data_IF_857523249698
#
_entry.id   IF_857523249698
#
_cell.length_a   1.000
_cell.length_b   1.000
_cell.length_c   1.000
_cell.angle_alpha   90.00
_cell.angle_beta   90.00
_cell.angle_gamma   90.00
#
_symmetry.space_group_name_H-M   'P 1'
#
loop_
_entity.id
_entity.type
_entity.pdbx_description
1 polymer ?
#
# COMPACT_ATOMS: atom_id res chain seq x y z
N UNK A 1 -20.44 -12.24 14.52
CA UNK A 1 -21.03 -11.65 15.75
C UNK A 1 -19.81 -10.69 16.20
N UNK A 2 -19.06 -10.36 17.36
CA UNK A 2 -18.50 -8.79 18.16
C UNK A 2 -17.86 -9.51 19.54
N UNK A 3 -16.44 -9.17 19.52
CA UNK A 3 -15.88 -9.87 20.98
C UNK A 3 -15.09 -8.36 21.11
N UNK A 4 -14.83 -8.23 22.59
CA UNK A 4 -13.66 -7.71 22.90
C UNK A 4 -13.44 -7.68 24.01
N UNK A 5 -12.19 -7.51 24.18
CA UNK A 5 -10.80 -8.08 24.81
C UNK A 5 -10.50 -6.99 26.21
N UNK A 6 -10.38 -7.04 27.14
CA UNK A 6 -10.34 -6.11 28.48
C UNK A 6 -8.63 -6.68 29.10
N UNK A 7 -7.81 -6.91 28.97
CA UNK A 7 -6.57 -7.40 29.69
C UNK A 7 -6.22 -6.20 30.97
N UNK A 8 -6.87 -6.85 32.58
CA UNK A 8 -6.11 -6.70 33.88
C UNK A 8 -5.14 -7.05 34.17
N UNK A 9 -4.12 -7.16 34.33
CA UNK A 9 -3.09 -7.75 35.51
C UNK A 9 -3.31 -7.58 36.81
N UNK A 10 -2.68 -9.04 37.71
CA UNK A 10 -2.51 -9.59 39.06
C UNK A 10 -1.36 -10.37 39.51
N UNK A 11 -1.02 -9.46 40.63
CA UNK A 11 0.36 -9.58 40.87
C UNK A 11 0.36 -10.97 41.79
N UNK A 12 -0.45 -11.96 42.09
CA UNK A 12 0.28 -13.27 42.83
C UNK A 12 -0.77 -14.73 42.10
N UNK A 13 0.01 -15.48 41.81
CA UNK A 13 -0.63 -17.38 41.60
C UNK A 13 -1.58 -17.62 43.18
N UNK A 14 -2.65 -17.04 42.34
CA UNK A 14 -3.73 -17.84 43.65
C UNK A 14 -4.34 -18.78 42.82
N UNK A 15 -4.51 -20.06 44.08
CA UNK A 15 -5.26 -21.16 43.46
C UNK A 15 -6.38 -21.33 43.98
N UNK A 16 -7.40 -21.38 43.52
CA UNK A 16 -8.53 -22.11 43.92
C UNK A 16 -8.74 -23.56 44.44
N UNK A 17 -9.03 -24.04 45.19
CA UNK A 17 -8.76 -25.20 46.22
C UNK A 17 -10.82 -25.79 45.96
N UNK A 18 -10.56 -26.23 44.57
CA UNK A 18 -12.17 -27.72 44.37
C UNK A 18 -11.84 -28.65 45.35
N UNK A 19 -12.69 -28.63 45.96
CA UNK A 19 -13.09 -30.31 46.68
C UNK A 19 -14.49 -30.87 46.41
N UNK A 20 -14.91 -32.52 46.64
CA UNK A 20 -15.79 -33.20 46.48
C UNK A 20 -16.47 -33.47 47.82
N UNK A 21 -18.22 -33.58 47.91
CA UNK A 21 -18.52 -34.49 48.82
C UNK A 21 -17.86 -35.82 48.67
N UNK A 22 -17.59 -36.29 47.35
CA UNK A 22 -17.09 -37.66 47.16
C UNK A 22 -15.90 -38.12 47.34
N UNK A 23 -15.36 -37.59 47.89
CA UNK A 23 -13.61 -37.77 47.71
C UNK A 23 -13.01 -36.56 48.70
N UNK A 24 -11.97 -37.25 49.55
CA UNK A 24 -11.03 -36.24 50.39
C UNK A 24 -10.03 -35.53 49.60
N UNK A 25 -9.69 -36.01 48.44
CA UNK A 25 -8.73 -34.98 47.74
C UNK A 25 -9.35 -33.85 47.13
N UNK A 26 -8.07 -32.80 46.88
CA UNK A 26 -8.55 -31.81 46.80
C UNK A 26 -8.10 -31.50 45.16
N UNK A 27 -8.24 -30.53 44.66
CA UNK A 27 -7.78 -30.03 42.86
C UNK A 27 -7.31 -28.41 43.47
N UNK A 28 -6.33 -28.37 43.02
CA UNK A 28 -6.45 -26.66 42.93
C UNK A 28 -6.06 -25.89 41.20
N UNK A 29 -7.48 -25.38 41.19
CA UNK A 29 -7.64 -24.84 40.02
C UNK A 29 -7.32 -23.49 39.80
N UNK A 30 -6.72 -23.30 38.77
CA UNK A 30 -5.49 -22.14 38.60
C UNK A 30 -6.82 -20.46 38.51
N UNK A 31 -7.64 -20.54 37.94
CA UNK A 31 -8.76 -20.28 37.12
C UNK A 31 -9.86 -20.69 37.19
N UNK A 32 -10.79 -20.02 37.22
CA UNK A 32 -12.44 -19.67 37.90
C UNK A 32 -12.67 -18.92 35.78
N UNK A 33 -13.57 -19.76 35.20
CA UNK A 33 -14.42 -18.89 34.32
C UNK A 33 -15.67 -19.06 34.13
N UNK A 34 -15.93 -17.95 34.16
CA UNK A 34 -17.67 -17.28 34.07
C UNK A 34 -17.79 -17.56 32.90
N UNK A 35 -18.79 -18.43 32.22
CA UNK A 35 -19.40 -18.04 30.84
C UNK A 35 -21.16 -18.03 30.84
N UNK A 36 -21.61 -17.17 30.00
CA UNK A 36 -22.80 -17.11 29.89
C UNK A 36 -23.81 -18.58 29.21
N UNK A 37 -25.37 -18.31 29.76
CA UNK A 37 -25.81 -19.31 28.87
C UNK A 37 -26.00 -19.15 27.70
N UNK A 38 -25.64 -17.92 26.71
CA UNK A 38 -25.51 -18.17 25.38
C UNK A 38 -24.72 -18.24 24.49
N UNK A 39 -23.20 -18.78 25.59
CA UNK A 39 -21.89 -18.33 25.08
C UNK A 39 -22.00 -20.10 24.03
N UNK A 40 -22.56 -21.02 24.47
CA UNK A 40 -23.02 -22.39 23.21
C UNK A 40 -23.53 -21.94 21.70
N UNK A 41 -24.02 -20.35 21.80
CA UNK A 41 -24.52 -20.52 20.56
C UNK A 41 -23.48 -19.16 20.04
N UNK A 42 -22.58 -18.49 20.84
CA UNK A 42 -21.62 -17.91 20.08
C UNK A 42 -20.39 -18.51 19.68
N UNK A 43 -19.92 -19.82 20.74
CA UNK A 43 -18.72 -20.18 20.53
C UNK A 43 -18.85 -22.05 20.44
N UNK A 44 -19.86 -22.15 20.62
CA UNK A 44 -20.05 -23.47 20.63
C UNK A 44 -19.39 -24.71 21.22
N UNK A 45 -18.79 -24.14 22.64
CA UNK A 45 -18.27 -24.56 23.69
C UNK A 45 -19.02 -25.35 24.67
N UNK A 46 -20.25 -25.93 24.30
CA UNK A 46 -20.97 -26.87 24.96
C UNK A 46 -21.05 -28.36 23.99
N UNK A 47 -20.55 -28.06 22.62
CA UNK A 47 -20.11 -29.23 22.04
C UNK A 47 -18.91 -30.34 22.52
N UNK A 48 -17.75 -29.16 23.50
CA UNK A 48 -17.11 -29.83 24.36
C UNK A 48 -17.51 -31.09 25.47
N UNK A 49 -19.00 -30.84 26.27
CA UNK A 49 -19.23 -31.47 26.92
C UNK A 49 -19.12 -33.03 26.75
N UNK A 50 -18.38 -34.21 27.50
CA UNK A 50 -18.45 -35.31 27.94
C UNK A 50 -19.72 -36.30 27.44
N UNK A 51 -19.95 -35.42 29.30
CA UNK A 51 -21.88 -35.53 29.68
C UNK A 51 -22.22 -34.60 30.39
N UNK A 52 -23.42 -34.02 30.41
CA UNK A 52 -24.18 -33.78 31.61
C UNK A 52 -24.98 -32.83 30.44
N UNK A 53 -25.01 -31.40 31.07
CA UNK A 53 -25.80 -30.38 30.08
C UNK A 53 -25.07 -29.25 30.15
N UNK A 54 -25.48 -27.14 29.79
CA UNK A 54 -25.09 -26.65 29.68
C UNK A 54 -25.37 -25.97 30.33
N UNK A 55 -25.13 -24.60 30.94
CA UNK A 55 -25.83 -23.86 31.63
C UNK A 55 -27.54 -23.11 31.63
N UNK A 56 -28.29 -23.19 32.44
CA UNK A 56 -29.52 -22.01 32.08
C UNK A 56 -29.77 -20.66 32.62
N UNK A 57 -30.46 -20.11 31.90
CA UNK A 57 -30.75 -18.69 32.63
C UNK A 57 -31.53 -18.85 33.81
N UNK A 58 -30.62 -17.91 34.94
CA UNK A 58 -31.21 -17.74 36.00
C UNK A 58 -30.27 -18.49 37.43
N UNK A 59 -29.56 -19.84 36.78
CA UNK A 59 -28.81 -20.35 37.39
C UNK A 59 -27.46 -19.84 38.17
N UNK A 60 -26.98 -20.22 39.23
CA UNK A 60 -26.38 -19.52 40.22
C UNK A 60 -25.10 -20.62 40.34
N UNK A 61 -25.29 -21.45 41.22
CA UNK A 61 -24.64 -22.35 42.13
C UNK A 61 -24.40 -23.80 41.65
N UNK A 62 -24.06 -23.66 40.18
CA UNK A 62 -23.33 -24.44 39.43
C UNK A 62 -22.21 -24.87 38.79
N UNK A 63 -21.66 -25.64 38.49
CA UNK A 63 -20.40 -25.77 38.26
C UNK A 63 -20.07 -27.12 36.69
N UNK A 64 -19.64 -26.45 35.79
CA UNK A 64 -18.98 -27.76 34.76
C UNK A 64 -17.31 -28.17 35.05
N UNK A 65 -16.89 -29.17 35.10
CA UNK A 65 -15.49 -29.37 35.25
C UNK A 65 -14.60 -29.99 34.55
N UNK A 66 -13.22 -29.75 34.06
CA UNK A 66 -12.54 -30.71 33.03
C UNK A 66 -12.91 -32.37 33.70
N UNK A 67 -12.26 -33.15 33.05
CA UNK A 67 -12.72 -34.58 32.94
C UNK A 67 -11.49 -34.74 33.13
N UNK A 68 -9.99 -34.39 34.04
CA UNK A 68 -9.30 -34.65 34.85
C UNK A 68 -9.49 -34.64 35.90
N UNK A 69 -10.45 -33.59 36.54
CA UNK A 69 -10.91 -32.89 37.72
C UNK A 69 -11.94 -34.35 38.02
N UNK A 70 -13.24 -34.66 37.25
CA UNK A 70 -13.53 -35.14 37.97
C UNK A 70 -13.20 -36.89 37.77
N UNK A 71 -12.40 -37.46 37.29
CA UNK A 71 -11.53 -38.66 37.15
C UNK A 71 -11.05 -38.63 38.42
N UNK A 72 -10.19 -37.84 38.94
CA UNK A 72 -9.66 -37.25 40.41
C UNK A 72 -10.67 -37.71 41.85
N UNK A 73 -11.70 -37.38 41.07
CA UNK A 73 -12.89 -37.18 42.35
C UNK A 73 -13.62 -38.33 42.32
N UNK A 74 -13.52 -39.55 41.31
CA UNK A 74 -14.21 -40.59 41.14
C UNK A 74 -15.51 -40.05 40.95
N UNK A 75 -15.41 -39.22 39.87
CA UNK A 75 -17.04 -38.66 39.79
C UNK A 75 -17.82 -39.57 38.14
N UNK A 76 -18.40 -40.05 37.66
CA UNK A 76 -19.44 -40.43 36.65
C UNK A 76 -20.20 -39.31 36.29
N UNK A 77 -20.99 -39.92 35.38
CA UNK A 77 -22.00 -39.44 34.38
C UNK A 77 -23.23 -39.41 35.52
N UNK A 78 -23.29 -40.69 36.13
CA UNK A 78 -24.37 -40.95 37.20
C UNK A 78 -24.63 -39.91 38.75
N UNK A 79 -23.63 -38.93 38.62
CA UNK A 79 -22.99 -37.53 39.94
C UNK A 79 -23.74 -36.67 39.03
N UNK A 80 -24.02 -36.68 37.78
CA UNK A 80 -24.60 -35.06 37.08
C UNK A 80 -25.60 -34.85 37.78
N UNK A 81 -26.03 -33.85 38.57
CA UNK A 81 -26.97 -32.86 39.00
C UNK A 81 -26.78 -33.22 40.69
N UNK A 82 -26.08 -34.33 40.94
CA UNK A 82 -26.31 -34.88 42.35
C UNK A 82 -24.74 -34.39 43.44
N UNK A 83 -24.06 -34.56 42.96
CA UNK A 83 -22.37 -34.37 43.11
C UNK A 83 -22.23 -32.81 43.36
N UNK A 84 -21.68 -32.53 44.71
CA UNK A 84 -21.36 -31.33 44.99
C UNK A 84 -19.74 -30.93 44.97
N UNK A 85 -19.22 -29.86 44.30
CA UNK A 85 -18.05 -29.32 43.50
C UNK A 85 -17.86 -28.32 44.99
N UNK A 86 -16.96 -28.21 45.86
CA UNK A 86 -16.64 -27.09 46.50
C UNK A 86 -16.03 -26.35 46.08
N UNK A 87 -16.03 -24.82 46.10
CA UNK A 87 -14.98 -23.95 45.02
C UNK A 87 -14.79 -22.76 46.07
N UNK A 88 -13.94 -22.86 47.16
CA UNK A 88 -13.59 -21.95 47.98
C UNK A 88 -14.38 -21.95 49.04
N UNK A 89 -15.07 -23.00 49.54
CA UNK A 89 -15.68 -23.41 50.56
C UNK A 89 -17.51 -23.20 50.32
N UNK A 90 -17.18 -22.46 49.12
CA UNK A 90 -18.97 -22.59 48.68
C UNK A 90 -19.48 -23.89 47.96
N UNK A 91 -20.88 -24.36 48.26
CA UNK A 91 -21.05 -25.94 47.11
C UNK A 91 -21.62 -25.32 45.61
N UNK A 92 -21.04 -25.71 44.39
CA UNK A 92 -21.68 -25.61 43.75
C UNK A 92 -22.41 -27.17 42.92
N UNK A 93 -23.35 -26.95 42.49
CA UNK A 93 -24.03 -28.21 42.22
C UNK A 93 -23.24 -28.99 40.37
N UNK A 94 -22.76 -30.38 40.58
CA UNK A 94 -21.71 -30.47 38.85
C UNK A 94 -23.05 -30.42 38.39
N UNK A 95 -23.17 -29.70 37.34
CA UNK A 95 -24.05 -30.43 35.90
C UNK A 95 -23.32 -31.40 35.03
N UNK A 96 -22.44 -31.37 34.69
CA UNK A 96 -21.31 -31.56 33.35
C UNK A 96 -20.26 -31.69 33.57
N UNK A 97 -19.51 -32.64 32.74
CA UNK A 97 -17.97 -32.69 32.69
C UNK A 97 -17.24 -32.62 31.08
N UNK A 98 -16.27 -31.35 30.88
CA UNK A 98 -15.96 -31.29 29.73
C UNK A 98 -14.91 -31.69 29.40
N UNK A 99 -14.49 -32.46 28.52
CA UNK A 99 -13.20 -32.49 27.12
C UNK A 99 -12.44 -31.99 26.78
N UNK A 100 -11.59 -31.83 27.81
CA UNK A 100 -10.13 -30.75 27.70
C UNK A 100 -9.77 -30.34 26.53
N UNK A 101 -9.25 -31.66 25.72
CA UNK A 101 -8.74 -31.38 24.19
C UNK A 101 -9.87 -30.65 23.04
N UNK A 102 -11.21 -31.20 23.27
CA UNK A 102 -11.79 -31.00 22.71
C UNK A 102 -12.56 -28.89 22.84
N UNK A 103 -12.25 -28.80 24.10
CA UNK A 103 -12.43 -27.34 24.56
C UNK A 103 -11.20 -26.53 24.35
N UNK A 104 -9.96 -27.30 24.58
CA UNK A 104 -9.13 -26.37 23.73
C UNK A 104 -8.73 -26.24 22.13
N UNK A 105 -9.80 -26.67 21.55
CA UNK A 105 -9.70 -26.54 20.37
C UNK A 105 -10.81 -25.46 20.07
N UNK A 106 -11.33 -25.20 20.43
CA UNK A 106 -12.79 -24.43 20.55
C UNK A 106 -11.84 -22.90 20.93
N UNK A 107 -11.93 -21.94 19.59
CA UNK A 107 -11.60 -20.85 19.67
C UNK A 107 -12.50 -19.45 19.84
N UNK A 108 -12.44 -18.22 20.20
CA UNK A 108 -12.70 -17.30 19.92
C UNK A 108 -12.56 -16.60 18.34
N UNK A 109 -12.87 -15.63 18.03
CA UNK A 109 -12.98 -14.91 16.52
C UNK A 109 -11.72 -14.49 16.85
N UNK A 110 -10.58 -13.71 17.50
CA UNK A 110 -9.36 -13.30 17.37
C UNK A 110 -8.03 -14.73 17.64
N UNK A 111 -8.86 -15.82 17.52
CA UNK A 111 -8.26 -16.97 17.41
C UNK A 111 -7.39 -17.50 18.61
N UNK A 112 -8.33 -16.73 19.77
CA UNK A 112 -7.42 -17.23 21.15
C UNK A 112 -8.06 -18.37 22.01
N UNK A 113 -8.09 -19.02 22.98
CA UNK A 113 -8.37 -20.14 23.93
C UNK A 113 -9.86 -19.10 24.78
N UNK A 114 -11.09 -19.80 24.79
CA UNK A 114 -11.62 -19.04 26.26
C UNK A 114 -10.96 -18.99 27.37
N UNK A 115 -9.87 -19.79 27.43
CA UNK A 115 -9.25 -19.94 28.93
C UNK A 115 -8.62 -18.80 28.96
N UNK A 116 -8.40 -18.44 30.18
CA UNK A 116 -7.83 -17.25 31.05
C UNK A 116 -5.83 -17.49 30.63
N UNK A 117 -5.44 -16.13 30.15
CA UNK A 117 -4.45 -15.67 29.77
C UNK A 117 -3.14 -16.06 30.68
N UNK A 118 -2.02 -16.56 30.82
CA UNK A 118 -1.39 -17.04 32.00
C UNK A 118 -0.15 -15.55 31.55
N UNK A 119 -0.56 -14.83 32.74
CA UNK A 119 0.11 -13.40 32.53
C UNK A 119 1.86 -14.01 33.23
N UNK A 120 1.74 -14.91 34.07
CA UNK A 120 3.12 -14.57 34.92
C UNK A 120 3.87 -15.90 33.88
N UNK A 121 4.10 -16.96 33.69
CA UNK A 121 4.26 -17.62 32.12
C UNK A 121 4.94 -16.49 30.94
N UNK A 122 3.74 -15.76 30.35
CA UNK A 122 4.47 -14.74 29.75
C UNK A 122 5.42 -13.80 30.36
N UNK A 123 5.39 -13.43 31.30
CA UNK A 123 6.42 -12.16 31.94
C UNK A 123 7.93 -13.33 32.06
N UNK A 124 7.90 -14.71 32.56
CA UNK A 124 8.56 -15.10 32.89
C UNK A 124 9.64 -15.71 31.29
N UNK A 125 8.75 -15.79 30.46
CA UNK A 125 9.18 -16.26 29.01
C UNK A 125 9.98 -14.95 27.99
N UNK A 126 9.34 -13.66 28.74
CA UNK A 126 10.09 -12.28 27.91
C UNK A 126 10.63 -11.85 28.89
N UNK A 127 11.12 -12.15 29.99
CA UNK A 127 12.35 -11.92 31.11
C UNK A 127 13.50 -12.91 30.12
N UNK A 128 13.45 -14.14 29.80
CA UNK A 128 14.44 -15.23 29.64
C UNK A 128 14.62 -14.58 27.75
N UNK A 129 13.88 -13.97 27.09
CA UNK A 129 13.70 -13.55 25.57
C UNK A 129 14.96 -12.41 25.88
N UNK A 130 15.05 -11.60 26.66
CA UNK A 130 15.80 -10.54 26.78
C UNK A 130 17.43 -10.27 26.15
N UNK A 131 17.83 -11.83 25.83
CA UNK A 131 19.24 -12.36 25.31
C UNK A 131 19.53 -12.20 23.55
N UNK A 132 17.88 -12.48 22.85
CA UNK A 132 18.69 -12.36 20.97
C UNK A 132 17.24 -11.66 20.39
N UNK A 133 17.53 -10.43 20.38
CA UNK A 133 16.81 -9.50 19.14
C UNK A 133 15.98 -10.52 18.25
N UNK A 134 15.29 -11.15 18.66
CA UNK A 134 14.15 -12.01 17.65
C UNK A 134 12.91 -10.60 17.73
N UNK A 135 12.19 -10.22 16.16
CA UNK A 135 11.08 -10.40 16.16
C UNK A 135 9.65 -10.13 16.80
N UNK A 136 9.23 -8.57 16.86
CA UNK A 136 8.28 -8.94 17.90
C UNK A 136 6.96 -9.20 16.70
N UNK A 137 6.99 -10.40 16.33
CA UNK A 137 6.03 -11.10 15.88
C UNK A 137 4.55 -11.32 16.51
N UNK A 138 3.56 -11.66 16.95
CA UNK A 138 2.15 -11.72 17.27
C UNK A 138 2.88 -12.08 18.76
N UNK A 139 2.00 -11.96 19.56
CA UNK A 139 2.61 -12.55 20.89
C UNK A 139 1.34 -13.15 21.03
N UNK A 140 1.68 -14.64 21.06
CA UNK A 140 0.67 -15.33 21.45
C UNK A 140 0.37 -15.80 22.68
N UNK A 141 -1.07 -15.24 22.84
CA UNK A 141 -1.04 -15.37 24.77
C UNK A 141 -0.41 -17.03 25.58
N UNK A 142 -0.05 -17.30 26.42
CA UNK A 142 -0.27 -18.21 26.97
C UNK A 142 -0.94 -18.48 27.44
N UNK A 143 -2.35 -19.37 27.88
CA UNK A 143 -2.86 -19.49 28.41
C UNK A 143 -3.65 -20.87 29.10
N UNK A 144 -4.18 -20.77 30.26
CA UNK A 144 -4.30 -21.87 31.40
C UNK A 144 -4.93 -23.04 30.40
N UNK A 145 -4.26 -24.21 31.07
CA UNK A 145 -4.93 -25.45 30.39
C UNK A 145 -6.15 -26.05 30.71
N UNK A 146 -7.09 -25.90 30.08
CA UNK A 146 -8.52 -26.32 30.35
C UNK A 146 -8.70 -27.24 31.41
N UNK A 147 -7.88 -27.77 31.62
CA UNK A 147 -7.72 -29.10 33.61
C UNK A 147 -7.44 -28.38 34.04
N UNK A 148 -6.58 -27.22 34.39
CA UNK A 148 -6.42 -25.77 35.40
C UNK A 148 -7.81 -24.56 35.39
N UNK A 149 -8.40 -25.23 34.85
CA UNK A 149 -10.03 -24.37 34.82
C UNK A 149 -11.21 -24.85 35.65
N UNK A 150 -12.27 -24.11 36.11
CA UNK A 150 -13.46 -24.67 36.04
C UNK A 150 -14.40 -23.96 35.74
N UNK A 151 -15.56 -24.20 35.27
CA UNK A 151 -16.57 -23.11 34.99
C UNK A 151 -17.86 -22.97 35.65
N UNK A 152 -18.13 -21.61 35.58
CA UNK A 152 -19.22 -21.20 36.50
C UNK A 152 -20.35 -20.33 35.47
N UNK A 153 -21.30 -20.00 36.11
CA UNK A 153 -22.37 -19.10 35.55
C UNK A 153 -21.32 -17.88 35.73
N UNK A 154 -21.30 -16.83 34.65
CA UNK A 154 -20.44 -15.67 34.75
C UNK A 154 -20.83 -14.70 35.91
N UNK A 155 -22.64 -14.40 35.85
CA UNK A 155 -23.08 -13.54 37.06
C UNK A 155 -22.38 -13.88 38.36
N UNK A 156 -21.96 -16.02 38.73
CA UNK A 156 -21.96 -16.12 39.40
C UNK A 156 -19.58 -15.66 39.92
N UNK A 157 -19.49 -15.85 38.51
CA UNK A 157 -18.07 -15.54 39.01
C UNK A 157 -17.77 -13.83 38.92
N UNK A 158 -18.54 -12.83 37.93
CA UNK A 158 -18.66 -12.04 38.44
C UNK A 158 -19.05 -11.26 40.03
N UNK A 159 -19.75 -11.72 40.55
CA UNK A 159 -20.40 -11.61 42.11
C UNK A 159 -18.78 -12.09 43.13
N UNK A 160 -18.45 -13.28 42.36
CA UNK A 160 -17.24 -13.64 42.96
C UNK A 160 -15.28 -12.36 42.77
N UNK A 161 -15.82 -11.55 42.02
CA UNK A 161 -14.83 -10.09 41.69
C UNK A 161 -14.09 -11.38 40.79
N UNK A 162 -14.96 -11.45 39.73
CA UNK A 162 -14.06 -12.02 38.59
C UNK A 162 -14.20 -10.40 37.48
N UNK A 163 -13.20 -10.26 36.48
CA UNK A 163 -12.91 -9.19 36.02
C UNK A 163 -13.85 -9.68 34.25
N UNK A 164 -14.63 -8.41 34.06
CA UNK A 164 -15.01 -8.65 32.23
C UNK A 164 -14.29 -8.93 31.40
N UNK A 165 -13.81 -10.14 30.55
CA UNK A 165 -12.78 -10.38 29.44
C UNK A 165 -13.16 -10.14 28.17
N UNK A 166 -14.12 -11.16 27.55
CA UNK A 166 -14.33 -10.92 27.13
C UNK A 166 -16.40 -10.76 26.40
N UNK A 167 -16.46 -9.85 25.40
CA UNK A 167 -18.08 -9.69 24.92
C UNK A 167 -18.20 -10.30 23.60
N UNK A 168 -18.98 -11.64 23.81
CA UNK A 168 -19.66 -12.20 22.18
C UNK A 168 -21.07 -11.38 22.25
N UNK A 169 -21.39 -11.04 20.35
CA UNK A 169 -22.19 -10.21 20.27
C UNK A 169 -22.95 -11.22 19.12
N UNK A 170 -23.98 -12.11 18.97
CA UNK A 170 -24.47 -13.07 17.97
C UNK A 170 -25.84 -11.67 17.11
N UNK A 171 -25.34 -12.06 15.77
CA UNK A 171 -26.14 -11.47 14.58
C UNK A 171 -26.57 -12.50 13.59
N UNK A 172 -28.29 -11.81 13.33
CA UNK A 172 -28.84 -13.22 12.26
C UNK A 172 -28.12 -13.01 11.14
N UNK A 173 -27.49 -11.44 10.50
CA UNK A 173 -27.50 -11.56 9.12
C UNK A 173 -26.06 -10.69 9.09
N UNK A 174 -25.00 -11.30 8.36
CA UNK A 174 -23.56 -10.41 8.17
C UNK A 174 -23.69 -9.04 7.82
N UNK A 175 -24.90 -7.95 7.24
CA UNK A 175 -25.14 -6.96 7.43
C UNK A 175 -25.31 -6.14 8.40
N UNK A 176 -26.19 -7.11 9.14
CA UNK A 176 -26.09 -6.66 10.60
C UNK A 176 -24.75 -6.17 11.37
N UNK A 177 -24.02 -6.69 11.11
CA UNK A 177 -22.58 -7.02 11.63
C UNK A 177 -21.96 -5.65 11.51
N UNK A 178 -21.95 -5.55 10.18
CA UNK A 178 -21.19 -4.17 9.31
C UNK A 178 -22.30 -2.92 9.74
N UNK A 179 -23.64 -2.85 9.81
CA UNK A 179 -23.99 -2.29 10.20
C UNK A 179 -24.06 -1.60 11.50
N UNK A 180 -23.85 -2.61 12.63
CA UNK A 180 -23.51 -1.99 13.87
C UNK A 180 -21.98 -1.85 14.19
N UNK A 181 -21.22 -2.57 13.37
CA UNK A 181 -19.45 -2.07 13.41
C UNK A 181 -19.58 -0.61 13.45
N UNK A 182 -20.15 -0.33 11.75
CA UNK A 182 -19.99 1.67 11.64
C UNK A 182 -20.66 2.34 12.24
N UNK A 183 -21.45 1.91 13.49
CA UNK A 183 -22.33 2.88 14.36
C UNK A 183 -21.45 2.77 15.61
N UNK A 184 -21.03 1.66 16.22
CA UNK A 184 -20.19 1.40 17.48
C UNK A 184 -18.64 2.06 17.16
N UNK A 185 -18.01 1.43 16.46
CA UNK A 185 -16.97 1.70 16.02
C UNK A 185 -16.28 3.14 16.22
N UNK A 186 -17.51 4.53 15.85
CA UNK A 186 -16.56 6.23 16.27
C UNK A 186 -16.32 6.19 17.71
N UNK A 187 -17.66 5.46 18.02
CA UNK A 187 -17.48 5.35 19.85
C UNK A 187 -16.38 4.78 20.66
N UNK A 188 -16.56 3.67 20.18
CA UNK A 188 -14.88 2.55 21.13
C UNK A 188 -13.92 2.86 20.17
N UNK A 189 -13.00 2.68 20.76
CA UNK A 189 -11.46 2.98 20.48
C UNK A 189 -10.56 1.53 20.10
N UNK A 190 -11.52 0.25 20.38
CA UNK A 190 -10.86 -0.99 20.80
C UNK A 190 -10.78 -1.28 19.63
N UNK A 191 -10.17 -2.59 19.01
CA UNK A 191 -10.01 -3.15 18.12
C UNK A 191 -11.44 -4.43 18.35
N UNK A 192 -12.29 -4.60 16.86
CA UNK A 192 -12.94 -5.18 17.58
C UNK A 192 -13.50 -6.56 16.45
N UNK A 193 -13.42 -7.92 16.69
CA UNK A 193 -13.20 -8.71 15.77
C UNK A 193 -14.86 -9.20 14.97
N UNK A 194 -14.71 -9.34 13.67
CA UNK A 194 -16.38 -9.81 13.85
C UNK A 194 -16.16 -10.89 12.55
N UNK A 195 -17.08 -12.10 12.56
CA UNK A 195 -17.44 -13.17 11.84
C UNK A 195 -18.01 -12.67 10.43
N UNK A 196 -17.92 -12.71 9.17
CA UNK A 196 -18.88 -12.11 8.26
C UNK A 196 -19.09 -13.52 7.85
N UNK A 197 -19.94 -14.37 7.40
CA UNK A 197 -19.60 -15.67 6.74
C UNK A 197 -18.49 -16.56 7.22
N UNK A 198 -18.07 -17.22 6.48
CA UNK A 198 -16.71 -18.04 7.28
C UNK A 198 -15.68 -17.06 7.31
N UNK A 199 -15.58 -16.00 6.97
CA UNK A 199 -14.18 -14.91 7.42
C UNK A 199 -14.52 -14.34 8.66
N UNK A 200 -13.43 -14.24 8.94
CA UNK A 200 -13.12 -13.02 10.44
C UNK A 200 -12.39 -11.79 9.94
N UNK A 201 -12.86 -10.69 10.32
CA UNK A 201 -12.54 -9.50 9.91
C UNK A 201 -12.27 -9.01 11.42
N UNK A 202 -11.30 -8.02 11.07
CA UNK A 202 -10.46 -7.37 12.40
C UNK A 202 -10.85 -5.93 11.88
N UNK A 203 -12.17 -5.62 12.57
CA UNK A 203 -12.08 -3.68 12.82
C UNK A 203 -11.23 -2.91 13.91
N UNK A 204 -10.95 -2.19 13.70
CA UNK A 204 -10.67 -1.06 14.40
C UNK A 204 -10.63 0.79 13.89
N UNK A 205 -11.35 1.27 14.96
CA UNK A 205 -11.55 2.67 14.43
C UNK A 205 -10.23 3.65 13.89
N UNK A 206 -8.91 2.99 14.07
CA UNK A 206 -8.23 3.62 13.01
C UNK A 206 -7.53 2.59 11.26
N UNK A 207 -8.59 1.10 11.55
CA UNK A 207 -8.00 0.58 10.14
C UNK A 207 -9.29 1.26 9.17
N UNK A 208 -9.48 2.63 9.07
CA UNK A 208 -9.77 2.95 7.57
C UNK A 208 -8.74 3.39 6.96
N UNK A 209 -7.45 3.08 7.48
CA UNK A 209 -6.28 3.18 6.96
C UNK A 209 -5.81 2.23 6.07
N UNK A 210 -5.67 0.77 6.12
CA UNK A 210 -5.60 -0.64 5.79
C UNK A 210 -5.75 -0.91 4.87
N UNK A 211 -7.17 -0.11 4.08
CA UNK A 211 -7.56 -1.15 2.91
C UNK A 211 -7.58 0.24 2.30
N UNK A 212 -7.98 1.66 2.84
CA UNK A 212 -8.05 3.31 2.33
C UNK A 212 -6.77 3.74 2.05
N UNK A 213 -6.01 3.64 3.13
CA UNK A 213 -4.62 4.36 3.25
C UNK A 213 -3.66 4.75 1.60
N UNK A 214 -3.61 3.67 1.28
CA UNK A 214 -2.78 3.64 -0.24
C UNK A 214 -3.72 4.52 -1.61
N UNK A 215 -5.50 4.77 -1.31
CA UNK A 215 -5.47 5.32 -2.22
C UNK A 215 -5.65 6.61 -1.89
N UNK A 216 -5.73 7.17 -0.23
CA UNK A 216 -5.47 8.26 0.44
C UNK A 216 -3.95 8.42 -0.41
N UNK A 217 -2.82 8.31 -0.13
CA UNK A 217 -1.87 8.40 -1.31
C UNK A 217 -0.99 8.85 -2.56
N UNK A 218 -2.39 8.61 -3.12
CA UNK A 218 -2.77 8.74 -4.74
C UNK A 218 -2.52 10.07 -5.10
N UNK A 219 -3.54 10.59 -4.60
CA UNK A 219 -3.38 12.45 -4.59
C UNK A 219 -1.97 13.31 -4.37
N UNK A 220 -1.68 12.91 -2.92
CA UNK A 220 -0.30 13.59 -2.77
C UNK A 220 0.73 13.31 -4.06
N UNK A 221 0.59 12.13 -4.01
CA UNK A 221 1.95 11.22 -4.75
C UNK A 221 1.52 12.25 -6.77
N UNK A 222 0.25 12.64 -6.92
CA UNK A 222 0.25 13.01 -7.71
C UNK A 222 0.35 14.40 -7.99
N UNK A 223 0.15 15.35 -6.85
CA UNK A 223 0.21 16.65 -6.32
C UNK A 223 2.21 16.84 -6.86
N UNK A 224 2.58 16.20 -5.97
CA UNK A 224 4.33 15.83 -5.62
C UNK A 224 4.70 15.55 -7.44
N UNK A 225 4.57 14.66 -8.06
CA UNK A 225 5.19 14.56 -9.19
C UNK A 225 4.24 15.73 -10.32
N UNK A 226 3.24 16.31 -10.06
CA UNK A 226 3.19 17.50 -11.06
C UNK A 226 4.24 18.70 -10.37
N UNK A 227 4.46 18.81 -9.09
CA UNK A 227 5.10 19.94 -8.44
C UNK A 227 6.52 19.78 -9.51
N UNK A 228 7.14 18.33 -9.19
CA UNK A 228 8.75 18.22 -9.71
C UNK A 228 8.66 18.22 -11.36
N UNK A 229 7.84 18.11 -11.88
CA UNK A 229 7.61 18.47 -13.39
C UNK A 229 7.76 19.49 -13.67
N UNK A 230 6.87 20.38 -13.14
CA UNK A 230 6.79 21.89 -13.79
C UNK A 230 8.22 22.39 -13.12
N UNK A 231 8.69 22.29 -12.08
CA UNK A 231 9.88 22.66 -11.64
C UNK A 231 11.42 22.55 -12.74
N UNK A 232 11.35 20.94 -12.69
CA UNK A 232 12.15 20.54 -13.78
C UNK A 232 12.06 20.78 -15.39
N UNK A 233 11.01 21.18 -15.57
CA UNK A 233 10.93 21.73 -16.93
C UNK A 233 11.27 23.35 -16.95
N UNK A 234 10.99 24.05 -15.51
CA UNK A 234 11.55 25.32 -15.76
C UNK A 234 13.02 25.42 -15.51
N UNK A 235 13.87 24.32 -14.96
CA UNK A 235 15.17 24.43 -14.80
C UNK A 235 15.38 23.99 -16.51
N UNK A 236 14.84 23.77 -16.91
CA UNK A 236 15.82 22.95 -18.19
C UNK A 236 15.62 24.04 -19.20
N UNK A 237 14.17 25.05 -19.31
CA UNK A 237 13.91 26.48 -19.69
C UNK A 237 15.38 27.51 -19.64
N UNK A 238 15.16 27.73 -18.00
CA UNK A 238 16.69 28.80 -17.48
C UNK A 238 17.84 27.92 -18.34
N UNK A 239 17.99 26.95 -18.36
CA UNK A 239 19.59 26.63 -18.96
C UNK A 239 19.51 25.89 -20.45
N UNK A 240 18.54 27.06 -21.14
CA UNK A 240 18.92 26.15 -22.39
C UNK A 240 19.95 26.62 -23.05
N UNK A 241 20.53 28.17 -22.57
CA UNK A 241 21.92 28.27 -22.95
C UNK A 241 22.67 27.38 -22.83
N UNK A 242 23.16 26.73 -21.34
CA UNK A 242 24.26 25.89 -21.56
C UNK A 242 23.68 24.38 -22.32
N UNK A 243 22.28 24.11 -22.48
CA UNK A 243 22.15 22.49 -23.43
C UNK A 243 23.16 22.72 -24.43
N UNK A 244 22.91 24.05 -25.16
CA UNK A 244 23.35 24.33 -26.19
C UNK A 244 25.32 24.28 -26.77
N UNK A 245 25.47 25.26 -25.29
CA UNK A 245 26.86 24.90 -24.76
C UNK A 245 27.50 23.31 -25.37
N UNK A 246 26.55 22.71 -24.30
CA UNK A 246 27.25 21.24 -24.35
C UNK A 246 26.61 20.51 -25.58
N UNK A 247 25.83 20.61 -26.56
CA UNK A 247 25.51 20.29 -27.86
C UNK A 247 26.56 21.21 -28.37
N UNK A 248 27.21 21.98 -28.27
CA UNK A 248 28.14 22.37 -29.30
C UNK A 248 29.39 21.86 -29.10
N UNK A 249 29.78 21.46 -28.00
CA UNK A 249 30.90 20.69 -27.41
C UNK A 249 30.84 18.70 -27.85
N UNK A 250 29.98 18.29 -28.62
CA UNK A 250 29.83 17.03 -28.84
C UNK A 250 29.14 16.33 -27.91
N UNK A 251 28.34 16.54 -26.61
CA UNK A 251 27.15 15.86 -26.09
C UNK A 251 26.11 15.67 -26.76
N UNK A 252 26.09 14.18 -26.74
CA UNK A 252 25.00 13.21 -28.02
C UNK A 252 23.47 14.27 -27.02
N UNK A 253 22.75 14.50 -27.21
CA UNK A 253 21.14 14.94 -26.50
C UNK A 253 20.73 13.77 -25.66
N UNK A 254 21.04 12.71 -26.30
CA UNK A 254 20.34 11.50 -24.86
C UNK A 254 21.58 11.51 -23.91
N UNK A 255 22.85 12.16 -23.83
CA UNK A 255 23.05 12.41 -22.68
C UNK A 255 23.02 13.62 -21.83
N UNK A 256 22.40 14.75 -22.64
CA UNK A 256 22.26 15.70 -21.64
C UNK A 256 20.66 15.18 -21.08
N UNK A 257 19.94 14.66 -21.38
CA UNK A 257 18.80 13.76 -20.89
C UNK A 257 18.93 13.33 -19.58
N UNK A 258 19.94 12.34 -19.79
CA UNK A 258 20.42 11.02 -18.44
C UNK A 258 21.32 12.46 -17.55
N UNK A 259 21.78 13.56 -18.20
CA UNK A 259 22.45 14.57 -16.87
C UNK A 259 21.17 14.93 -15.91
N UNK A 260 20.03 15.44 -16.52
CA UNK A 260 18.85 16.03 -15.80
C UNK A 260 18.22 14.96 -15.13
N UNK A 261 17.80 13.62 -15.81
CA UNK A 261 17.63 12.50 -15.10
C UNK A 261 18.61 12.29 -13.59
N UNK A 262 20.02 11.97 -13.83
CA UNK A 262 21.17 12.31 -12.90
C UNK A 262 20.87 13.48 -11.43
N UNK A 263 20.33 14.52 -12.06
CA UNK A 263 20.06 15.71 -11.24
C UNK A 263 18.73 15.60 -10.28
N UNK A 264 17.33 15.12 -11.23
CA UNK A 264 16.37 14.33 -10.39
C UNK A 264 16.83 13.47 -9.16
N UNK A 265 17.42 12.62 -9.65
CA UNK A 265 17.98 11.43 -8.52
C UNK A 265 18.81 11.79 -7.78
N UNK A 266 19.57 12.55 -7.28
CA UNK A 266 19.96 12.97 -6.14
C UNK A 266 19.15 14.11 -5.40
N UNK A 267 17.99 14.87 -6.13
CA UNK A 267 16.76 15.27 -5.35
C UNK A 267 15.91 14.57 -4.96
N UNK A 268 15.65 13.30 -5.47
CA UNK A 268 14.50 12.30 -4.52
C UNK A 268 15.78 11.70 -3.70
N UNK A 269 16.74 11.42 -3.91
CA UNK A 269 17.67 10.99 -2.68
C UNK A 269 17.36 11.50 -1.19
N UNK A 270 17.83 13.10 -1.40
CA UNK A 270 18.00 14.28 -0.65
C UNK A 270 16.91 14.40 -0.24
N UNK A 271 15.35 14.33 -0.91
CA UNK A 271 13.95 14.46 -0.47
C UNK A 271 13.46 13.52 0.67
N UNK A 272 14.05 12.43 0.22
CA UNK A 272 13.74 10.82 0.81
C UNK A 272 14.29 11.04 2.37
N UNK A 273 15.58 11.58 2.02
CA UNK A 273 16.48 11.33 3.49
C UNK A 273 15.53 12.87 4.84
N UNK A 274 15.23 14.11 3.94
CA UNK A 274 15.00 14.96 5.25
C UNK A 274 13.30 14.29 5.35
N UNK A 275 12.55 13.92 4.57
CA UNK A 275 11.35 13.40 4.90
C UNK A 275 11.51 12.38 5.86
N UNK A 276 12.04 11.22 5.77
CA UNK A 276 12.39 10.27 6.90
C UNK A 276 12.59 10.89 8.10
N UNK A 277 13.58 12.01 8.24
CA UNK A 277 13.75 12.96 9.45
C UNK A 277 13.04 13.35 10.02
N UNK A 278 12.25 14.61 9.10
CA UNK A 278 11.15 15.16 9.44
C UNK A 278 10.16 14.27 10.02
N UNK A 279 9.73 13.34 9.08
CA UNK A 279 8.54 12.13 9.81
C UNK A 279 8.90 11.60 11.03
N UNK A 280 10.36 10.83 11.44
CA UNK A 280 10.53 10.63 12.74
C UNK A 280 10.25 11.94 13.61
N UNK A 281 10.64 12.94 13.54
CA UNK A 281 10.78 13.88 14.79
C UNK A 281 9.67 14.24 14.73
N UNK A 282 8.20 14.39 13.45
CA UNK A 282 7.34 14.64 14.27
C UNK A 282 6.28 13.78 14.60
N UNK A 283 7.00 12.16 14.84
CA UNK A 283 6.20 11.09 15.59
C UNK A 283 6.77 11.20 16.81
N UNK A 284 8.08 11.66 17.20
CA UNK A 284 8.33 11.95 18.55
C UNK A 284 7.62 12.94 19.17
N UNK A 285 7.18 14.37 18.15
CA UNK A 285 6.34 14.96 19.38
C UNK A 285 4.89 14.51 19.67
N UNK A 286 4.50 14.03 18.39
CA UNK A 286 3.13 13.84 18.61
C UNK A 286 2.98 12.36 19.75
N UNK A 287 4.20 11.18 19.72
CA UNK A 287 3.96 10.43 20.50
C UNK A 287 4.11 11.07 22.15
N UNK A 288 5.24 12.10 22.33
CA UNK A 288 5.33 12.70 23.35
C UNK A 288 4.53 13.76 24.23
N UNK A 289 3.72 14.29 23.17
CA UNK A 289 2.64 15.27 23.69
C UNK A 289 1.54 14.64 24.00
N UNK A 290 1.46 13.26 23.64
CA UNK A 290 0.02 12.06 24.23
C UNK A 290 -0.95 12.87 23.05
N UNK A 291 -1.11 13.35 21.69
CA UNK A 291 -1.67 14.13 21.03
C UNK A 291 -2.26 13.09 19.98
N UNK A 292 -2.09 12.04 20.42
CA UNK A 292 -2.38 10.50 19.41
C UNK A 292 -2.83 9.30 20.59
N UNK A 293 -3.15 9.61 21.40
CA UNK A 293 -3.72 8.55 22.52
C UNK A 293 -4.21 6.99 21.49
N UNK A 294 -3.60 6.33 21.83
CA UNK A 294 -3.88 4.72 21.40
C UNK A 294 -2.95 4.29 19.72
N UNK A 295 -2.07 5.37 18.91
CA UNK A 295 -1.37 5.21 18.17
C UNK A 295 -0.10 4.44 17.95
N UNK A 296 0.05 3.26 17.88
CA UNK A 296 1.16 2.67 17.95
C UNK A 296 1.64 2.84 16.62
N UNK A 297 2.60 4.00 16.65
CA UNK A 297 3.02 4.42 15.17
C UNK A 297 4.27 2.95 14.96
N UNK A 298 3.88 2.03 14.28
CA UNK A 298 4.95 0.71 13.70
C UNK A 298 6.19 1.45 12.78
N UNK A 299 7.38 1.19 13.66
CA UNK A 299 8.61 1.57 12.90
C UNK A 299 8.90 0.39 11.87
N UNK A 300 8.54 0.03 11.55
CA UNK A 300 8.93 -1.33 10.34
C UNK A 300 9.96 -0.66 9.51
N UNK A 301 11.02 -1.05 9.56
CA UNK A 301 12.61 -1.05 8.42
C UNK A 301 11.75 -1.16 6.80
N UNK A 302 10.65 -1.91 6.98
CA UNK A 302 10.37 -2.25 5.41
C UNK A 302 9.84 -1.01 4.88
N UNK A 303 8.22 -0.64 5.43
CA UNK A 303 7.93 0.43 5.25
C UNK A 303 8.41 1.35 5.17
N UNK A 304 9.35 1.78 5.50
CA UNK A 304 10.20 3.40 5.51
C UNK A 304 11.05 3.13 4.33
N UNK A 305 11.73 1.79 3.91
CA UNK A 305 12.06 1.21 2.39
C UNK A 305 10.99 1.67 1.30
N UNK A 306 10.03 0.78 1.61
CA UNK A 306 8.90 1.02 0.40
C UNK A 306 8.72 1.98 0.16
N UNK A 307 8.22 2.75 1.24
CA UNK A 307 7.75 4.51 0.93
C UNK A 307 9.06 5.47 0.12
N UNK A 308 10.44 4.89 0.49
CA UNK A 308 11.43 5.62 0.11
C UNK A 308 11.18 5.02 -1.45
N UNK A 309 11.28 4.41 -1.91
CA UNK A 309 10.73 3.49 -2.76
C UNK A 309 10.36 3.99 -3.97
N UNK A 310 8.63 4.72 -3.23
CA UNK A 310 7.55 5.38 -3.80
C UNK A 310 7.86 6.52 -4.45
N UNK A 311 8.70 6.80 -3.07
CA UNK A 311 9.39 8.82 -3.25
C UNK A 311 10.01 8.69 -4.93
N UNK A 312 11.11 8.11 -4.90
CA UNK A 312 12.28 7.63 -5.98
C UNK A 312 12.27 7.76 -6.92
N UNK A 313 10.51 6.79 -7.30
CA UNK A 313 10.16 6.31 -8.54
C UNK A 313 9.20 7.21 -9.26
N UNK A 314 8.41 8.22 -8.16
CA UNK A 314 7.76 9.37 -8.46
C UNK A 314 8.34 10.22 -9.30
N UNK A 315 9.28 10.70 -8.33
CA UNK A 315 10.07 11.60 -8.67
C UNK A 315 10.56 11.44 -10.77
N UNK A 316 11.59 10.27 -10.52
CA UNK A 316 12.39 9.50 -11.54
C UNK A 316 11.09 9.54 -12.58
N UNK A 317 9.49 9.01 -12.59
CA UNK A 317 8.70 8.66 -13.33
C UNK A 317 8.41 10.26 -14.27
N UNK A 318 7.92 11.20 -12.91
CA UNK A 318 8.04 12.64 -13.43
C UNK A 318 8.98 13.35 -14.28
N UNK A 319 10.03 12.94 -14.29
CA UNK A 319 11.41 13.34 -14.54
C UNK A 319 11.74 13.42 -16.07
N UNK A 320 11.10 12.00 -16.57
CA UNK A 320 11.23 11.98 -18.20
C UNK A 320 10.82 12.67 -18.76
N UNK A 321 9.59 13.32 -18.33
CA UNK A 321 9.13 14.30 -19.82
C UNK A 321 10.40 15.33 -19.93
N UNK A 322 10.73 16.43 -18.54
CA UNK A 322 11.68 17.05 -18.86
C UNK A 322 12.97 16.73 -19.47
N UNK A 323 12.91 15.77 -19.01
CA UNK A 323 14.58 14.87 -19.38
C UNK A 323 14.80 14.63 -21.17
N UNK A 324 13.41 14.09 -21.17
CA UNK A 324 13.31 14.33 -23.09
C UNK A 324 12.84 15.88 -23.60
N UNK A 325 12.72 16.69 -22.82
CA UNK A 325 12.78 18.29 -23.38
C UNK A 325 13.76 18.58 -22.99
N UNK A 326 14.68 18.97 -22.38
CA UNK A 326 16.26 19.03 -22.36
C UNK A 326 16.94 18.23 -23.68
N UNK A 327 16.59 16.75 -23.75
CA UNK A 327 17.33 16.14 -25.05
C UNK A 327 16.91 16.70 -26.21
N UNK A 328 15.46 17.24 -27.04
CA UNK A 328 15.05 17.76 -28.12
C UNK A 328 15.64 19.46 -28.02
N UNK A 329 15.80 20.28 -26.90
CA UNK A 329 16.13 21.37 -26.89
C UNK A 329 18.01 20.86 -26.92
N UNK A 330 18.71 20.36 -26.69
CA UNK A 330 20.10 20.20 -27.55
C UNK A 330 20.45 19.51 -29.20
N UNK A 331 18.88 19.41 -29.44
CA UNK A 331 18.97 18.35 -31.04
C UNK A 331 19.24 19.70 -31.88
N UNK A 332 20.17 20.23 -32.15
CA UNK A 332 20.62 20.82 -33.61
C UNK A 332 20.11 21.02 -34.52
N UNK A 333 19.22 22.25 -34.29
CA UNK A 333 17.84 22.54 -35.20
C UNK A 333 17.86 21.68 -36.37
N UNK A 334 17.31 21.09 -37.25
CA UNK A 334 17.52 20.26 -38.45
C UNK A 334 16.54 21.34 -39.23
N UNK A 335 17.03 22.68 -39.48
CA UNK A 335 16.91 23.58 -40.13
C UNK A 335 17.36 23.94 -41.66
N UNK A 336 17.13 22.69 -42.36
CA UNK A 336 17.21 22.03 -43.06
C UNK A 336 16.43 21.33 -44.08
N UNK A 337 15.32 22.22 -44.17
CA UNK A 337 14.25 21.72 -45.17
C UNK A 337 13.96 23.36 -45.55
N UNK A 338 14.67 23.89 -46.44
CA UNK A 338 14.40 24.99 -47.54
C UNK A 338 12.98 24.90 -47.54
N UNK A 339 12.47 26.12 -47.40
CA UNK A 339 11.16 26.06 -47.80
C UNK A 339 11.01 27.01 -48.75
N UNK A 340 9.82 26.97 -49.91
CA UNK A 340 9.66 27.88 -51.06
C UNK A 340 8.99 29.18 -50.70
N UNK A 341 10.02 30.01 -50.77
CA UNK A 341 9.41 31.59 -50.31
C UNK A 341 7.90 31.74 -51.44
N UNK A 342 7.35 32.44 -50.87
CA UNK A 342 5.77 33.43 -51.65
C UNK A 342 6.04 33.94 -52.96
N UNK A 343 5.21 33.85 -53.73
CA UNK A 343 5.81 34.38 -54.62
C UNK A 343 5.18 35.66 -55.10
N UNK A 344 5.72 36.96 -55.55
CA UNK A 344 4.99 37.90 -55.98
C UNK A 344 4.34 38.14 -57.36
N UNK A 345 3.21 38.21 -57.51
CA UNK A 345 2.73 37.77 -59.03
C UNK A 345 2.94 36.96 -59.60
N UNK A 346 3.39 36.92 -61.06
CA UNK A 346 4.32 35.86 -61.76
C UNK A 346 5.80 35.88 -61.60
N UNK A 347 6.84 36.51 -60.32
CA UNK A 347 7.93 36.22 -60.27
C UNK A 347 8.03 35.53 -58.71
N UNK A 348 8.79 34.40 -59.02
CA UNK A 348 9.35 33.93 -57.50
C UNK A 348 11.25 34.30 -57.26
N UNK A 349 11.61 34.90 -56.39
CA UNK A 349 12.39 34.91 -56.20
C UNK A 349 13.42 34.18 -55.69
N UNK A 350 14.27 33.32 -55.67
CA UNK A 350 14.94 32.13 -55.03
C UNK A 350 16.08 32.59 -54.83
N UNK A 351 16.40 33.04 -53.57
CA UNK A 351 17.84 32.61 -53.07
C UNK A 351 19.17 31.45 -52.96
N UNK A 352 19.82 31.05 -54.05
CA UNK A 352 20.09 29.62 -54.10
C UNK A 352 21.42 29.66 -53.31
N UNK A 353 21.36 28.61 -52.21
CA UNK A 353 22.14 27.87 -51.38
C UNK A 353 23.61 28.35 -51.27
N UNK A 354 24.33 28.87 -52.36
CA UNK A 354 25.52 28.85 -52.81
C UNK A 354 25.87 30.21 -53.12
N UNK A 355 27.15 30.75 -53.58
CA UNK A 355 27.47 31.96 -53.60
C UNK A 355 27.80 31.22 -54.88
N UNK A 356 27.85 32.62 -56.42
CA UNK A 356 29.13 31.96 -57.36
C UNK A 356 29.54 33.73 -57.53
N UNK A 357 30.74 33.99 -58.29
CA UNK A 357 31.59 34.65 -58.87
C UNK A 357 31.30 34.89 -60.33
N UNK A 358 30.89 36.08 -60.97
CA UNK A 358 31.39 36.85 -61.96
C UNK A 358 31.92 35.62 -63.10
N UNK A 359 32.87 35.24 -63.34
CA UNK A 359 33.21 34.29 -63.90
C UNK A 359 32.84 33.10 -63.99
N UNK A 360 32.29 32.91 -62.79
CA UNK A 360 31.46 31.00 -62.70
C UNK A 360 30.10 31.08 -63.05
N UNK A 361 29.64 32.38 -63.12
CA UNK A 361 28.15 32.09 -63.17
C UNK A 361 27.83 32.51 -65.18
N UNK A 362 28.63 32.70 -65.83
CA UNK A 362 28.79 31.74 -66.92
C UNK A 362 28.72 30.20 -66.72
N UNK A 363 30.15 29.60 -65.88
CA UNK A 363 29.69 28.32 -66.12
C UNK A 363 28.67 27.88 -65.77
N UNK A 364 27.73 28.64 -64.69
CA UNK A 364 26.86 28.04 -63.93
C UNK A 364 25.25 27.53 -64.85
N UNK A 365 25.34 29.50 -65.90
CA UNK A 365 24.35 29.29 -66.97
C UNK A 365 24.58 28.46 -67.61
N UNK A 366 25.70 27.82 -68.52
CA UNK A 366 25.99 26.92 -69.31
C UNK A 366 25.28 26.00 -68.58
N UNK A 367 25.80 25.38 -67.58
CA UNK A 367 25.61 23.81 -66.68
C UNK A 367 23.88 23.54 -66.68
N UNK A 368 23.02 24.81 -66.21
CA UNK A 368 21.66 25.00 -66.25
C UNK A 368 21.44 24.81 -67.48
N UNK A 369 21.67 25.87 -68.44
CA UNK A 369 21.33 25.56 -69.76
C UNK A 369 20.98 24.05 -70.31
N UNK A 370 22.12 23.23 -70.23
CA UNK A 370 22.69 21.61 -70.57
C UNK A 370 21.88 20.78 -69.95
N UNK A 371 21.70 21.33 -68.53
CA UNK A 371 20.22 20.60 -67.27
C UNK A 371 19.27 20.56 -68.33
N UNK A 372 18.94 21.55 -68.57
CA UNK A 372 17.18 21.64 -68.94
C UNK A 372 17.18 21.22 -70.13
N UNK A 373 18.00 21.50 -71.07
CA UNK A 373 18.06 20.82 -72.38
C UNK A 373 17.75 19.11 -72.12
N UNK A 374 18.74 18.66 -71.43
CA UNK A 374 18.24 17.23 -71.12
C UNK A 374 16.64 16.48 -70.44
N UNK A 375 16.54 17.62 -70.40
CA UNK A 375 14.56 17.26 -70.07
C UNK A 375 13.82 17.52 -71.52
N UNK A 376 14.59 18.07 -72.51
CA UNK A 376 13.55 18.14 -73.51
C UNK A 376 13.55 16.98 -74.65
N UNK A 377 13.89 15.75 -74.58
CA UNK A 377 13.82 14.50 -75.48
C UNK A 377 13.08 13.57 -74.63
N UNK A 378 12.90 13.96 -73.22
CA UNK A 378 12.20 12.31 -72.96
C UNK A 378 11.09 12.68 -71.40
N UNK A 379 9.98 12.02 -72.05
CA UNK A 379 8.46 12.12 -70.87
C UNK A 379 8.87 11.08 -69.93
N UNK A 380 9.85 11.32 -69.32
CA UNK A 380 10.05 11.02 -68.24
C UNK A 380 11.08 11.59 -66.70
N UNK A 381 10.19 11.85 -66.30
CA UNK A 381 10.50 13.13 -64.95
C UNK A 381 9.13 13.25 -63.63
N UNK A 382 9.67 14.70 -63.48
CA UNK A 382 8.55 15.50 -62.77
C UNK A 382 8.45 16.66 -63.45
N UNK A 383 9.50 17.42 -64.50
CA UNK A 383 9.00 17.89 -65.53
C UNK A 383 9.68 18.14 -66.87
N UNK A 384 8.74 18.18 -67.59
CA UNK A 384 9.33 18.51 -69.65
C UNK A 384 9.52 20.01 -69.62
N UNK A 385 11.04 19.93 -70.63
CA UNK A 385 11.14 21.46 -71.32
C UNK A 385 10.97 21.45 -72.56
N UNK A 386 10.54 22.51 -73.35
CA UNK A 386 10.80 23.18 -74.37
C UNK A 386 11.49 24.93 -74.87
N UNK A 387 11.82 24.69 -76.36
CA UNK A 387 12.51 25.72 -76.17
C UNK A 387 13.49 26.51 -75.01
N UNK A 388 14.77 25.92 -75.25
CA UNK A 388 15.29 26.45 -74.00
C UNK A 388 16.42 27.23 -74.52
N UNK A 389 16.37 28.73 -74.65
CA UNK A 389 17.22 29.65 -74.97
C UNK A 389 17.72 30.27 -73.24
N UNK A 390 19.35 30.97 -73.89
CA UNK A 390 20.03 31.84 -73.46
C UNK A 390 20.35 33.34 -73.58
N UNK A 391 20.40 34.20 -72.63
CA UNK A 391 20.45 35.73 -72.90
C UNK A 391 21.47 35.88 -71.97
N UNK A 392 22.03 37.10 -72.24
CA UNK A 392 22.85 37.92 -71.48
C UNK A 392 21.45 39.18 -71.10
N UNK A 393 21.84 39.60 -70.10
CA UNK A 393 21.09 40.33 -69.37
C UNK A 393 21.80 41.90 -68.28
N UNK A 394 21.99 42.79 -69.24
CA UNK A 394 22.97 43.93 -68.43
C UNK A 394 22.31 44.66 -67.05
N UNK A 395 22.77 44.52 -65.61
CA UNK A 395 21.78 44.87 -64.57
C UNK A 395 22.75 46.15 -64.54
N UNK A 396 22.21 46.29 -62.97
CA UNK A 396 22.70 47.34 -62.55
C UNK A 396 23.86 46.64 -61.62
N UNK A 397 24.13 45.52 -61.49
CA UNK A 397 25.41 44.83 -60.65
C UNK A 397 26.24 44.43 -62.16
N UNK A 398 26.01 44.82 -62.89
CA UNK A 398 27.09 43.65 -64.18
C UNK A 398 26.37 43.05 -64.76
N UNK A 399 26.60 42.23 -65.72
CA UNK A 399 26.29 41.43 -66.72
C UNK A 399 25.34 40.11 -65.60
N UNK A 400 24.16 40.12 -66.07
CA UNK A 400 23.20 39.15 -65.77
C UNK A 400 22.98 37.77 -66.32
N UNK A 401 22.37 36.51 -66.11
CA UNK A 401 22.27 35.66 -67.18
C UNK A 401 20.73 34.98 -67.13
N UNK A 402 19.86 34.82 -68.18
CA UNK A 402 18.51 33.98 -68.48
C UNK A 402 19.02 33.71 -69.26
N UNK A 403 18.02 32.52 -68.58
CA UNK A 403 17.51 31.17 -69.36
C UNK A 403 16.12 31.26 -69.38
N UNK A 404 15.50 31.15 -70.83
CA UNK A 404 13.72 31.40 -70.88
C UNK A 404 13.62 29.73 -71.40
N UNK A 405 12.78 29.21 -70.95
CA UNK A 405 12.28 27.82 -71.49
C UNK A 405 10.49 27.98 -70.97
N UNK A 406 9.82 26.98 -71.79
CA UNK A 406 8.58 26.49 -71.00
C UNK A 406 9.29 25.15 -70.55
N UNK A 407 7.99 24.93 -69.53
CA UNK A 407 7.89 23.89 -68.33
C UNK A 407 6.87 23.55 -68.46
N UNK A 408 6.10 22.39 -68.13
CA UNK A 408 5.37 20.95 -67.68
C UNK A 408 5.41 20.25 -66.80
N UNK A 409 4.94 20.56 -65.79
CA UNK A 409 5.12 19.88 -64.41
C UNK A 409 4.28 18.44 -64.99
N UNK A 410 4.25 17.08 -64.51
CA UNK A 410 4.16 15.74 -64.82
C UNK A 410 2.81 15.49 -63.66
N UNK A 411 1.40 15.13 -64.38
CA UNK A 411 1.57 14.28 -65.27
C UNK A 411 1.05 14.93 -66.55
N UNK A 412 1.97 14.51 -67.69
CA UNK A 412 2.06 15.78 -69.00
C UNK A 412 1.16 16.29 -69.77
N UNK A 413 0.25 17.36 -69.27
CA UNK A 413 -1.30 17.69 -70.35
C UNK A 413 -0.46 18.38 -71.22
N UNK A 414 0.13 17.28 -72.41
CA UNK A 414 0.36 17.92 -73.81
C UNK A 414 -0.91 18.22 -74.69
N UNK A 415 -1.82 19.02 -73.88
CA UNK A 415 -2.61 19.91 -75.06
C UNK A 415 -3.47 19.29 -75.04
#
# INVERSE_FOLDING_TARGET
WIDIDIATGVEQESYVALTSNKSDKAYNSRALVGLAPEEAEVTGIDEALEWGRWFREGEKNVCIIPTAVAKMFNIGPSDAGRAKIYIGGVPFKLIGVMDSSRASSVLDLDQEKLTPVDFFSLIRVSSSASGRGGQRGFRQYLHHPVDDVAFIPYKTALSMGAALQSIGIRFANAEEVRKTLRELMPRLAFNLYAGEGDEVYRWSSIARTSVGGLQDLIIPIVIAALIVLNTMLGSVYERVKEIHIYSSLGLAPNHIGTLFMAEAFVYAVLGAMFGYLAGQSLSIIITRYGLATGLYLNYSSISAVASTGIVIATVMLSTIYPARKASEVATPAVERRWQLPEPEGDKLEITLPFAVTGGQATALNAFMSEWFEGYAEYSVGDFVTENVQTARESGPHGDGYCISLNTWLAPFDLG
#
